data_IF_658692330515
#
_entry.id   IF_658692330515
#
_cell.length_a   1.000
_cell.length_b   1.000
_cell.length_c   1.000
_cell.angle_alpha   90.00
_cell.angle_beta   90.00
_cell.angle_gamma   90.00
#
_symmetry.space_group_name_H-M   'P 1'
#
loop_
_entity.id
_entity.type
_entity.pdbx_description
1 polymer ?
#
# COMPACT_ATOMS: atom_id res chain seq x y z
N UNK A 1 -29.64 -3.98 18.25
CA UNK A 1 -28.03 -3.62 18.17
C UNK A 1 -27.52 -3.51 16.73
N UNK A 2 -27.32 -2.32 16.48
CA UNK A 2 -27.07 -1.77 14.96
C UNK A 2 -26.22 -2.52 14.09
N UNK A 3 -26.30 -3.22 13.37
CA UNK A 3 -25.19 -3.82 12.79
C UNK A 3 -24.06 -2.47 12.42
N UNK A 4 -22.53 -2.81 13.06
CA UNK A 4 -21.69 -2.39 12.79
C UNK A 4 -21.29 -1.95 11.06
N UNK A 5 -22.00 -0.93 10.43
CA UNK A 5 -21.34 -0.34 8.92
C UNK A 5 -20.20 -0.87 8.80
N UNK A 6 -19.33 -0.93 8.17
CA UNK A 6 -17.69 -1.61 7.65
C UNK A 6 -17.91 -0.93 6.22
N UNK A 7 -17.07 0.12 6.47
CA UNK A 7 -16.68 0.99 4.91
C UNK A 7 -15.11 0.62 4.77
N UNK A 8 -15.09 0.32 3.43
CA UNK A 8 -13.52 0.03 2.67
C UNK A 8 -13.04 0.78 1.86
N UNK A 9 -12.41 1.22 2.32
CA UNK A 9 -11.03 2.43 1.40
C UNK A 9 -9.96 1.90 0.82
N UNK A 10 -10.12 1.16 -0.38
CA UNK A 10 -8.81 0.46 -1.64
C UNK A 10 -8.63 1.92 -1.91
N UNK A 11 -7.12 1.66 -1.42
CA UNK A 11 -5.95 2.29 -1.75
C UNK A 11 -4.83 1.67 -2.62
N UNK A 12 -4.08 2.93 -2.89
CA UNK A 12 -2.80 2.47 -4.00
C UNK A 12 -2.09 3.04 -2.82
N UNK A 13 -0.92 1.77 -1.90
CA UNK A 13 0.54 2.57 -1.65
C UNK A 13 0.73 3.15 -2.26
N UNK A 14 1.15 4.57 -0.98
CA UNK A 14 2.55 5.33 -1.31
C UNK A 14 1.68 6.58 -2.20
N UNK A 15 0.10 6.50 -2.48
CA UNK A 15 -0.61 7.26 -3.07
C UNK A 15 -0.51 8.80 -2.46
N UNK A 16 -0.26 9.51 -2.87
CA UNK A 16 -1.14 11.27 -2.01
C UNK A 16 -2.19 11.40 -2.41
N UNK A 17 -2.65 11.38 -3.22
CA UNK A 17 -4.64 11.25 -3.53
C UNK A 17 -5.37 10.69 -2.86
N UNK A 18 -4.85 9.35 -3.06
CA UNK A 18 -5.39 8.07 -2.22
C UNK A 18 -5.38 8.69 -0.59
N UNK A 19 -4.00 9.45 -0.26
CA UNK A 19 -4.02 9.49 1.14
C UNK A 19 -4.81 10.88 1.48
N UNK A 20 -4.90 11.86 1.03
CA UNK A 20 -5.35 12.65 1.54
C UNK A 20 -7.43 12.66 0.77
N UNK A 21 -8.03 12.23 0.10
CA UNK A 21 -9.02 10.86 0.00
C UNK A 21 -9.31 10.43 1.70
N UNK A 22 -8.60 9.32 1.54
CA UNK A 22 -8.60 8.69 2.64
C UNK A 22 -9.29 9.30 3.87
N UNK A 23 -8.13 10.50 4.69
CA UNK A 23 -7.86 11.75 5.24
C UNK A 23 -9.24 11.99 5.43
N UNK A 24 -9.87 12.74 4.31
CA UNK A 24 -11.63 13.20 4.23
C UNK A 24 -12.08 12.56 4.63
N UNK A 25 -12.30 11.01 4.44
CA UNK A 25 -12.85 10.00 4.21
C UNK A 25 -13.49 9.27 5.79
N UNK A 26 -12.15 9.04 7.01
CA UNK A 26 -12.10 9.01 8.21
C UNK A 26 -12.73 9.89 8.58
N UNK A 27 -12.80 11.54 8.18
CA UNK A 27 -13.00 12.93 8.74
C UNK A 27 -15.05 12.45 8.91
N UNK A 28 -15.45 11.85 7.18
CA UNK A 28 -16.68 12.34 7.55
C UNK A 28 -17.19 11.02 8.44
N UNK A 29 -16.91 9.85 8.23
CA UNK A 29 -17.56 8.41 8.99
C UNK A 29 -17.05 8.31 10.38
N UNK A 30 -16.34 9.35 11.01
CA UNK A 30 -15.20 8.81 12.33
C UNK A 30 -15.49 7.45 12.82
N UNK A 31 -15.24 6.81 12.71
CA UNK A 31 -15.00 5.32 12.78
C UNK A 31 -14.38 4.60 14.31
N UNK A 32 -15.15 4.44 14.92
CA UNK A 32 -14.61 3.40 16.31
C UNK A 32 -13.35 2.85 16.13
N UNK A 33 -13.16 2.07 14.99
CA UNK A 33 -11.97 1.04 15.10
C UNK A 33 -11.22 1.15 13.12
N UNK A 34 -10.11 1.17 13.57
CA UNK A 34 -9.53 1.53 11.75
C UNK A 34 -8.91 0.55 11.68
N UNK A 35 -8.78 -0.54 10.57
CA UNK A 35 -8.57 -1.55 10.44
C UNK A 35 -7.49 -1.71 9.20
N UNK A 36 -5.92 -1.84 9.20
CA UNK A 36 -5.69 -1.70 8.05
C UNK A 36 -4.67 -2.53 7.66
N UNK A 37 -4.18 -3.15 6.40
CA UNK A 37 -3.94 -4.25 5.49
C UNK A 37 -2.41 -4.13 5.82
N UNK A 38 -1.73 -5.15 6.94
CA UNK A 38 -0.63 -5.53 7.09
C UNK A 38 -0.71 -6.59 8.28
N UNK A 39 0.68 -7.08 9.20
CA UNK A 39 0.93 -8.34 9.68
C UNK A 39 0.24 -7.67 11.17
N UNK A 40 -1.07 -9.07 11.42
CA UNK A 40 -1.93 -8.61 12.27
C UNK A 40 -1.37 -8.59 14.01
N UNK A 41 -0.02 -9.44 13.66
CA UNK A 41 0.95 -9.73 15.11
C UNK A 41 1.99 -8.18 15.34
N UNK A 42 1.90 -7.41 14.54
CA UNK A 42 2.57 -6.23 14.36
C UNK A 42 1.85 -5.38 14.97
N UNK A 43 0.46 -5.19 15.24
CA UNK A 43 -0.30 -4.02 15.64
C UNK A 43 -0.36 -3.65 17.06
N UNK A 44 0.23 -4.27 17.78
CA UNK A 44 1.29 -3.45 19.15
C UNK A 44 2.14 -2.08 18.66
N UNK A 45 2.76 -2.18 17.85
CA UNK A 45 3.69 -1.33 17.33
C UNK A 45 3.00 0.08 16.05
N UNK A 46 1.49 -0.01 15.99
CA UNK A 46 1.11 0.69 15.43
C UNK A 46 0.87 2.31 15.51
N UNK A 47 0.72 2.42 16.95
CA UNK A 47 0.71 4.43 17.60
C UNK A 47 1.98 4.50 17.59
N UNK A 48 3.13 3.96 17.32
CA UNK A 48 4.56 4.19 17.65
C UNK A 48 4.62 4.70 16.17
N UNK A 49 3.94 5.08 15.17
CA UNK A 49 3.98 5.29 13.83
C UNK A 49 3.60 7.23 13.69
N UNK A 50 2.47 7.40 15.00
CA UNK A 50 2.03 8.71 15.16
C UNK A 50 2.68 9.26 16.50
N UNK A 51 4.16 9.02 17.01
CA UNK A 51 5.35 9.53 17.38
C UNK A 51 5.82 10.68 16.83
N UNK A 52 5.58 12.12 17.27
CA UNK A 52 6.30 13.07 17.20
C UNK A 52 7.65 12.76 16.32
N UNK A 53 8.90 11.98 17.21
CA UNK A 53 9.85 11.20 16.91
C UNK A 53 10.21 10.86 15.70
N UNK A 54 8.75 9.65 15.24
CA UNK A 54 9.14 9.04 14.13
C UNK A 54 8.76 9.76 12.89
N UNK A 55 10.09 9.58 12.09
CA UNK A 55 9.56 10.94 10.87
C UNK A 55 10.05 9.69 9.75
N UNK A 56 8.97 9.27 9.07
CA UNK A 56 8.90 8.84 7.64
C UNK A 56 9.88 9.79 6.53
N UNK A 57 10.68 8.59 5.56
CA UNK A 57 10.32 7.43 5.38
C UNK A 57 10.77 6.63 6.63
N UNK A 58 10.12 5.14 6.90
CA UNK A 58 10.07 4.25 8.00
C UNK A 58 9.48 3.37 7.69
N UNK A 59 10.24 1.67 7.50
CA UNK A 59 10.02 0.49 7.41
C UNK A 59 9.20 -0.40 8.76
N UNK A 60 7.95 -0.99 8.64
CA UNK A 60 8.71 -2.20 10.06
C UNK A 60 9.25 -3.28 9.21
N UNK A 61 10.05 -3.84 10.22
CA UNK A 61 10.68 -4.76 9.79
C UNK A 61 10.22 -5.80 10.72
N UNK A 62 9.99 -6.83 10.18
CA UNK A 62 9.91 -8.49 10.75
C UNK A 62 10.43 -9.45 10.16
N UNK A 63 10.83 -10.38 11.35
CA UNK A 63 12.18 -11.13 10.76
C UNK A 63 12.00 -12.37 12.03
N UNK A 64 12.12 -13.34 11.44
CA UNK A 64 12.23 -15.08 11.98
C UNK A 64 13.34 -14.87 12.45
N UNK A 65 13.79 -15.04 14.06
CA UNK A 65 14.71 -14.83 15.43
C UNK A 65 15.74 -15.93 14.52
N UNK A 66 15.78 -17.36 14.10
CA UNK A 66 16.60 -18.27 13.86
C UNK A 66 16.75 -17.84 12.54
N UNK A 67 16.52 -16.88 11.75
CA UNK A 67 17.19 -16.64 10.00
C UNK A 67 16.58 -14.86 9.75
N UNK A 68 17.59 -14.41 10.92
CA UNK A 68 17.06 -12.54 10.83
C UNK A 68 17.43 -12.12 9.11
N UNK A 69 17.95 -13.01 8.46
CA UNK A 69 18.32 -12.82 6.89
C UNK A 69 16.76 -12.79 5.86
N UNK A 70 15.83 -13.41 6.34
CA UNK A 70 14.60 -13.29 5.84
C UNK A 70 13.61 -12.62 6.26
N UNK A 71 13.74 -11.36 5.76
CA UNK A 71 13.07 -10.18 6.59
C UNK A 71 12.21 -9.79 5.38
N UNK A 72 11.42 -9.16 5.97
CA UNK A 72 10.21 -8.52 5.15
C UNK A 72 10.12 -7.23 5.90
N UNK A 73 10.00 -6.28 4.70
CA UNK A 73 9.87 -4.97 5.20
C UNK A 73 8.10 -4.28 4.85
N UNK A 74 7.43 -3.74 5.61
CA UNK A 74 6.51 -2.65 5.36
C UNK A 74 7.13 -1.29 5.29
N UNK A 75 7.34 -0.52 4.63
CA UNK A 75 7.65 0.50 4.53
C UNK A 75 6.27 1.36 4.50
N UNK A 76 6.54 2.78 5.12
CA UNK A 76 5.66 4.27 5.19
C UNK A 76 6.57 5.27 4.77
N UNK A 77 5.73 6.42 3.91
CA UNK A 77 6.03 7.66 3.96
C UNK A 77 4.72 8.52 4.48
N UNK A 78 5.04 9.80 4.58
CA UNK A 78 4.33 10.75 5.13
C UNK A 78 2.98 10.84 3.80
N UNK A 79 2.92 10.55 2.61
CA UNK A 79 2.21 10.14 2.00
C UNK A 79 1.34 9.07 1.42
N UNK A 80 2.01 7.84 2.18
CA UNK A 80 1.13 6.91 2.48
C UNK A 80 -0.17 6.88 3.23
N UNK A 81 -1.55 6.44 2.36
CA UNK A 81 -2.71 6.21 3.11
C UNK A 81 -2.42 5.70 4.68
N UNK A 82 -2.34 4.08 4.90
CA UNK A 82 -2.09 3.66 6.10
C UNK A 82 -1.30 4.59 7.20
N UNK A 83 -0.19 5.32 7.01
CA UNK A 83 0.52 5.89 7.69
C UNK A 83 -0.80 7.26 8.29
N UNK A 84 -0.93 7.62 7.51
CA UNK A 84 -2.34 8.86 7.99
C UNK A 84 -3.73 8.33 8.31
N UNK A 85 -3.93 6.90 7.93
CA UNK A 85 -4.91 6.46 8.66
C UNK A 85 -4.83 6.50 10.38
N UNK A 86 -3.46 5.49 10.12
CA UNK A 86 -2.74 5.91 12.18
C UNK A 86 -2.85 7.10 12.56
N UNK A 87 -2.00 7.84 11.86
CA UNK A 87 -2.06 9.40 12.29
C UNK A 87 -3.77 10.08 12.93
N UNK A 88 -4.83 9.46 11.88
CA UNK A 88 -5.81 9.97 12.29
C UNK A 88 -6.50 8.86 13.31
N UNK A 89 -6.19 7.65 13.60
CA UNK A 89 -7.02 6.79 14.24
C UNK A 89 -6.12 7.19 15.91
N UNK A 90 -4.71 7.66 15.86
CA UNK A 90 -4.55 8.12 17.27
C UNK A 90 -4.99 9.39 17.94
N UNK A 91 -5.22 10.62 16.70
CA UNK A 91 -5.77 11.67 17.40
C UNK A 91 -7.10 11.57 17.69
N UNK A 92 -7.83 10.79 16.70
CA UNK A 92 -9.41 10.83 17.57
C UNK A 92 -9.51 9.14 18.06
N UNK A 93 -8.71 8.73 18.92
CA UNK A 93 -8.99 7.48 19.73
C UNK A 93 -9.54 6.83 19.50
N UNK A 94 -9.41 5.92 18.03
CA UNK A 94 -10.37 4.85 17.45
C UNK A 94 -9.45 3.82 17.97
N UNK A 95 -10.08 2.78 17.66
CA UNK A 95 -9.29 1.61 17.71
C UNK A 95 -8.32 1.30 16.39
N UNK A 96 -7.14 0.99 16.47
CA UNK A 96 -6.53 0.85 15.93
C UNK A 96 -5.52 -0.53 15.46
N UNK A 97 -5.78 -2.01 14.36
CA UNK A 97 -4.82 -2.75 14.38
C UNK A 97 -5.00 -3.29 12.93
N UNK A 98 -3.89 -3.90 12.27
CA UNK A 98 -3.55 -4.53 10.93
C UNK A 98 -4.43 -5.98 11.15
N UNK A 99 -4.73 -6.21 9.66
CA UNK A 99 -5.74 -7.42 9.50
C UNK A 99 -5.24 -8.43 8.93
N UNK A 100 -3.91 -8.09 8.16
CA UNK A 100 -3.95 -9.27 7.22
C UNK A 100 -2.89 -10.47 7.96
N UNK A 101 -2.64 -11.44 7.44
CA UNK A 101 -1.65 -12.68 7.54
C UNK A 101 -0.50 -12.23 8.75
N UNK A 102 -0.23 -12.73 9.78
CA UNK A 102 1.20 -12.75 10.65
C UNK A 102 2.10 -12.46 9.61
N UNK A 103 2.94 -11.77 10.03
CA UNK A 103 4.13 -11.46 9.14
C UNK A 103 5.09 -12.98 8.84
N UNK A 104 5.20 -13.58 10.05
CA UNK A 104 5.91 -14.72 9.91
C UNK A 104 4.91 -15.96 8.84
N UNK A 105 3.58 -15.65 8.15
CA UNK A 105 3.36 -16.14 6.81
C UNK A 105 4.08 -15.89 5.54
N UNK A 106 5.17 -15.11 5.69
CA UNK A 106 5.86 -14.34 4.55
C UNK A 106 7.07 -15.47 4.39
N UNK A 107 7.47 -15.77 5.56
CA UNK A 107 8.67 -16.25 5.51
C UNK A 107 8.63 -17.95 5.03
N UNK A 108 7.37 -18.33 5.36
CA UNK A 108 7.17 -19.47 4.61
C UNK A 108 7.62 -20.18 2.97
N UNK A 109 6.60 -18.58 2.29
CA UNK A 109 7.31 -18.21 0.92
C UNK A 109 8.58 -18.02 0.64
N UNK A 110 9.22 -17.23 1.26
CA UNK A 110 10.87 -16.75 0.71
C UNK A 110 11.71 -18.29 0.64
N UNK A 111 11.17 -19.09 1.70
CA UNK A 111 12.09 -20.62 1.69
C UNK A 111 11.77 -21.40 0.43
N UNK A 112 11.09 -20.98 -0.48
CA UNK A 112 10.85 -22.09 -1.63
C UNK A 112 11.12 -21.17 -2.78
N UNK A 113 11.75 -19.57 -2.83
CA UNK A 113 12.07 -19.25 -4.19
C UNK A 113 13.39 -18.31 -4.04
N UNK A 114 14.08 -18.65 -2.87
CA UNK A 114 15.17 -17.60 -2.98
C UNK A 114 16.19 -17.49 -2.03
N UNK A 115 17.03 -18.13 -2.09
CA UNK A 115 18.20 -18.32 -1.48
C UNK A 115 19.83 -17.61 -2.90
N UNK A 116 19.63 -16.25 -3.27
CA UNK A 116 20.35 -15.80 -4.09
C UNK A 116 20.64 -14.76 -3.03
N UNK A 117 22.00 -14.80 -2.54
CA UNK A 117 22.48 -13.46 -2.15
C UNK A 117 22.61 -12.38 -3.08
N UNK A 118 22.62 -11.36 -2.96
CA UNK A 118 22.51 -10.27 -3.79
C UNK A 118 23.75 -9.73 -3.28
N UNK A 119 24.90 -10.03 -3.95
CA UNK A 119 26.23 -8.87 -3.89
C UNK A 119 26.01 -8.07 -4.60
N UNK A 120 26.50 -6.56 -3.99
CA UNK A 120 25.80 -5.52 -4.42
C UNK A 120 26.98 -5.38 -6.16
N UNK A 121 27.89 -6.20 -6.56
CA UNK A 121 28.86 -6.31 -7.69
C UNK A 121 28.07 -6.49 -9.28
N UNK A 122 27.08 -7.52 -9.26
CA UNK A 122 26.58 -8.56 -10.00
C UNK A 122 25.44 -7.86 -10.58
N UNK A 123 24.89 -6.24 -10.36
CA UNK A 123 23.15 -5.62 -10.82
C UNK A 123 24.02 -5.50 -12.10
N UNK A 124 25.02 -5.66 -12.79
CA UNK A 124 25.04 -5.31 -14.26
C UNK A 124 25.39 -6.39 -15.12
N UNK A 125 25.58 -7.46 -14.66
CA UNK A 125 25.42 -8.64 -16.20
C UNK A 125 24.33 -9.56 -15.70
N UNK A 126 23.56 -9.55 -15.16
CA UNK A 126 22.67 -10.41 -15.23
C UNK A 126 21.37 -9.46 -15.80
N UNK A 127 21.53 -8.79 -16.61
CA UNK A 127 19.81 -8.21 -17.20
C UNK A 127 20.06 -8.73 -18.77
N UNK A 128 20.15 -10.17 -18.63
CA UNK A 128 20.47 -10.59 -20.68
C UNK A 128 20.33 -12.21 -20.19
N UNK A 129 19.44 -12.80 -18.93
CA UNK A 129 19.69 -14.41 -19.29
C UNK A 129 18.39 -14.57 -18.11
N UNK A 130 17.11 -13.86 -18.13
CA UNK A 130 15.94 -14.50 -17.68
C UNK A 130 14.49 -14.54 -18.25
N UNK A 131 14.61 -15.11 -19.29
CA UNK A 131 13.37 -14.74 -19.64
C UNK A 131 12.61 -16.06 -19.50
N UNK A 132 12.29 -15.47 -18.29
CA UNK A 132 10.85 -15.58 -17.09
C UNK A 132 9.73 -14.48 -17.42
N UNK A 133 8.82 -14.45 -18.51
CA UNK A 133 7.59 -13.57 -18.91
C UNK A 133 7.62 -12.04 -17.99
N UNK A 134 7.87 -10.60 -18.65
CA UNK A 134 7.56 -9.88 -17.74
C UNK A 134 5.99 -9.42 -17.99
N UNK A 135 5.17 -10.92 -17.58
CA UNK A 135 3.70 -10.55 -17.35
C UNK A 135 2.96 -10.83 -15.82
N UNK A 136 3.90 -9.80 -15.03
CA UNK A 136 2.38 -9.68 -13.48
C UNK A 136 1.76 -8.90 -14.54
N UNK A 137 0.52 -9.77 -15.02
CA UNK A 137 -0.84 -9.29 -15.67
C UNK A 137 -1.25 -7.82 -15.13
N UNK A 138 -1.03 -6.49 -15.68
CA UNK A 138 -1.48 -4.98 -15.32
C UNK A 138 -3.02 -5.09 -15.42
N UNK A 139 -3.70 -5.41 -14.48
CA UNK A 139 -5.18 -5.81 -14.66
C UNK A 139 -5.68 -4.32 -15.15
N UNK A 140 -5.10 -3.44 -13.97
CA UNK A 140 -5.47 -1.51 -14.16
C UNK A 140 -5.16 -1.07 -15.69
N UNK A 141 -4.11 -1.83 -16.23
CA UNK A 141 -3.81 -1.53 -17.38
C UNK A 141 -5.11 -2.07 -18.88
N UNK A 142 -5.96 -2.92 -18.58
CA UNK A 142 -7.07 -2.92 -19.36
C UNK A 142 -7.99 -2.11 -19.32
N UNK A 143 -8.25 -1.45 -18.10
CA UNK A 143 -9.22 -0.70 -17.98
C UNK A 143 -8.40 1.02 -18.55
N UNK A 144 -7.21 1.12 -18.12
CA UNK A 144 -6.18 2.67 -18.48
C UNK A 144 -6.20 2.65 -20.48
N UNK A 145 -5.77 1.45 -20.78
CA UNK A 145 -6.11 1.39 -22.41
C UNK A 145 -7.33 2.16 -22.87
N UNK A 146 -8.63 1.40 -22.34
CA UNK A 146 -10.08 1.66 -22.62
C UNK A 146 -9.84 3.08 -22.60
N UNK A 147 -9.54 3.77 -21.54
CA UNK A 147 -9.33 4.99 -21.24
C UNK A 147 -8.64 6.26 -22.02
N UNK A 148 -7.44 5.40 -23.13
CA UNK A 148 -6.54 6.30 -23.76
C UNK A 148 -5.31 6.44 -23.24
N UNK A 149 -5.09 5.45 -22.19
CA UNK A 149 -3.42 5.54 -21.50
C UNK A 149 -2.60 4.43 -21.54
N UNK A 150 -1.33 4.81 -21.86
CA UNK A 150 -0.51 3.59 -21.95
C UNK A 150 -0.13 2.19 -20.89
N UNK A 151 -0.28 2.72 -19.98
CA UNK A 151 -0.63 2.00 -18.88
C UNK A 151 -1.63 2.61 -17.87
N UNK A 152 -1.43 0.66 -16.13
CA UNK A 152 -2.27 1.77 -15.58
C UNK A 152 -1.96 2.47 -14.34
N UNK A 153 -0.48 2.45 -14.76
CA UNK A 153 -0.13 3.61 -13.25
C UNK A 153 -0.18 4.68 -13.74
N UNK A 154 0.07 5.21 -15.03
CA UNK A 154 -0.11 6.68 -15.78
C UNK A 154 -1.52 6.92 -15.40
N UNK A 155 -2.52 5.96 -15.61
CA UNK A 155 -3.89 6.26 -15.27
C UNK A 155 -3.88 6.47 -13.81
N UNK A 156 -3.69 5.27 -13.25
CA UNK A 156 -4.02 5.90 -11.77
C UNK A 156 -3.18 6.74 -11.55
N UNK A 157 -1.90 7.44 -11.67
CA UNK A 157 -1.36 8.62 -11.43
C UNK A 157 -2.17 10.04 -11.23
N UNK A 158 -2.70 9.78 -12.62
CA UNK A 158 -3.63 10.97 -13.38
C UNK A 158 -5.14 11.15 -12.56
N UNK A 159 -5.70 9.78 -12.57
CA UNK A 159 -7.39 10.10 -12.07
C UNK A 159 -7.60 10.07 -10.60
N UNK A 160 -6.82 9.20 -10.07
CA UNK A 160 -6.86 8.97 -8.60
C UNK A 160 -5.90 9.80 -7.80
N UNK A 161 -4.43 10.10 -8.03
CA UNK A 161 -3.51 10.49 -6.61
C UNK A 161 -3.08 12.32 -7.51
N UNK A 162 -3.77 12.61 -8.62
CA UNK A 162 -3.55 14.10 -9.26
C UNK A 162 -4.63 15.12 -9.48
N UNK A 163 -5.92 14.19 -10.07
CA UNK A 163 -7.12 14.64 -10.39
C UNK A 163 -7.78 14.14 -10.19
N UNK A 164 -8.44 13.39 -8.91
CA UNK A 164 -9.61 13.16 -8.06
C UNK A 164 -10.52 13.92 -8.48
N UNK A 165 -11.38 13.51 -9.54
CA UNK A 165 -12.82 14.35 -10.11
C UNK A 165 -13.78 14.05 -8.36
N UNK A 166 -14.77 15.31 -7.92
CA UNK A 166 -15.51 14.68 -6.89
C UNK A 166 -16.35 14.40 -7.18
N UNK A 167 -16.12 13.31 -5.91
CA UNK A 167 -17.61 11.93 -5.46
C UNK A 167 -17.01 10.85 -4.73
N UNK A 168 -17.41 9.84 -5.04
CA UNK A 168 -17.29 8.40 -3.96
C UNK A 168 -16.08 7.46 -4.67
N UNK A 169 -14.92 8.48 -4.55
CA UNK A 169 -13.56 7.99 -5.13
C UNK A 169 -13.76 6.40 -5.05
N UNK A 170 -13.65 5.86 -3.77
CA UNK A 170 -13.63 4.61 -2.94
C UNK A 170 -14.52 3.46 -3.69
N UNK A 171 -15.86 4.26 -3.77
CA UNK A 171 -16.94 2.99 -4.68
C UNK A 171 -16.32 2.90 -6.03
N UNK A 172 -16.29 4.05 -6.63
CA UNK A 172 -15.69 4.07 -8.27
C UNK A 172 -14.35 2.93 -8.28
N UNK A 173 -13.11 3.33 -7.24
CA UNK A 173 -12.68 2.49 -7.08
C UNK A 173 -12.86 0.58 -7.23
N UNK A 174 -13.64 0.70 -6.08
CA UNK A 174 -14.19 -0.47 -6.05
C UNK A 174 -15.33 -1.38 -7.22
N UNK A 175 -15.80 -0.41 -7.66
CA UNK A 175 -16.49 -0.74 -9.21
C UNK A 175 -15.22 -0.98 -10.06
N UNK A 176 -14.76 -0.82 -9.99
CA UNK A 176 -13.26 -0.90 -11.30
C UNK A 176 -12.55 -1.85 -10.76
N UNK A 177 -12.48 -2.52 -9.56
CA UNK A 177 -11.46 -3.56 -9.06
C UNK A 177 -12.25 -4.55 -8.81
N UNK A 178 -13.93 -4.68 -8.40
CA UNK A 178 -14.57 -5.76 -9.39
C UNK A 178 -14.93 -6.49 -10.52
N UNK A 179 -14.65 -5.32 -11.60
CA UNK A 179 -14.95 -5.77 -13.04
C UNK A 179 -13.90 -6.10 -13.49
N UNK A 180 -12.42 -5.87 -12.98
CA UNK A 180 -11.05 -6.16 -13.46
C UNK A 180 -11.04 -8.12 -12.70
N UNK A 181 -11.18 -7.90 -11.43
CA UNK A 181 -11.21 -9.54 -10.89
C UNK A 181 -12.16 -10.30 -11.49
N UNK A 182 -13.64 -10.11 -12.12
CA UNK A 182 -14.32 -10.60 -12.92
C UNK A 182 -13.43 -11.18 -14.11
N UNK A 183 -12.55 -10.35 -14.21
CA UNK A 183 -12.11 -11.09 -15.90
C UNK A 183 -10.93 -11.63 -15.40
N UNK A 184 -10.32 -11.62 -14.44
CA UNK A 184 -9.33 -12.60 -13.98
C UNK A 184 -9.14 -14.33 -13.87
N UNK A 185 -8.51 -15.17 -13.89
CA UNK A 185 -8.31 -16.31 -13.56
C UNK A 185 -8.14 -16.40 -12.18
N UNK A 186 -7.95 -17.92 -11.81
CA UNK A 186 -8.16 -18.35 -10.40
C UNK A 186 -6.77 -17.37 -9.34
N UNK A 187 -6.83 -16.69 -8.62
CA UNK A 187 -6.19 -15.90 -7.49
C UNK A 187 -5.24 -16.87 -7.12
N UNK A 188 -4.02 -16.54 -6.58
CA UNK A 188 -2.84 -17.12 -6.26
C UNK A 188 -3.37 -17.77 -4.71
N UNK A 189 -2.63 -18.58 -4.15
CA UNK A 189 -3.08 -19.04 -3.10
C UNK A 189 -2.63 -18.50 -1.84
N UNK A 190 -1.64 -17.84 -2.04
CA UNK A 190 -1.28 -16.79 -0.76
C UNK A 190 -2.36 -15.44 -1.14
N UNK A 191 -2.53 -14.94 -2.12
CA UNK A 191 -3.72 -13.81 -2.12
C UNK A 191 -4.72 -14.33 -1.27
N UNK A 192 -5.53 -15.15 -1.85
CA UNK A 192 -6.78 -15.82 -0.97
C UNK A 192 -6.38 -16.01 0.55
N UNK A 193 -5.74 -16.59 0.88
CA UNK A 193 -5.34 -16.58 2.41
C UNK A 193 -5.20 -15.40 3.16
N UNK A 194 -4.82 -14.26 2.38
CA UNK A 194 -4.70 -12.62 2.57
C UNK A 194 -5.88 -12.36 3.01
N UNK A 195 -6.85 -12.79 1.55
CA UNK A 195 -8.53 -12.07 2.35
C UNK A 195 -9.22 -12.94 3.50
N UNK A 196 -8.71 -14.26 2.74
CA UNK A 196 -9.17 -15.28 4.06
C UNK A 196 -9.31 -14.87 6.03
N UNK A 197 -7.78 -14.34 5.56
CA UNK A 197 -7.35 -13.87 7.18
C UNK A 197 -8.01 -12.78 7.78
N UNK A 198 -7.82 -11.58 6.30
CA UNK A 198 -9.05 -10.05 6.64
C UNK A 198 -9.99 -10.36 6.78
N UNK A 199 -10.78 -11.19 6.10
CA UNK A 199 -12.13 -11.02 6.03
C UNK A 199 -12.72 -11.92 7.81
N UNK A 200 -11.86 -12.82 8.36
CA UNK A 200 -12.14 -13.15 9.97
C UNK A 200 -11.63 -12.13 11.14
N UNK A 201 -10.72 -11.64 10.33
CA UNK A 201 -10.49 -9.91 11.08
C UNK A 201 -11.73 -9.05 10.98
N UNK A 202 -12.24 -8.77 10.12
CA UNK A 202 -13.30 -7.42 9.92
C UNK A 202 -14.23 -8.34 10.58
N UNK A 203 -14.93 -9.52 10.37
CA UNK A 203 -15.64 -10.39 11.26
C UNK A 203 -15.43 -10.20 12.85
N UNK A 204 -14.85 -10.34 13.42
CA UNK A 204 -14.37 -10.43 14.92
C UNK A 204 -14.61 -9.11 15.18
N UNK A 205 -13.78 -7.97 14.41
CA UNK A 205 -13.64 -6.41 14.62
C UNK A 205 -15.27 -5.76 14.50
N UNK A 206 -16.23 -6.31 13.81
CA UNK A 206 -17.61 -5.76 13.92
C UNK A 206 -18.56 -6.52 14.57
N UNK A 207 -17.80 -8.01 15.71
CA UNK A 207 -18.39 -8.47 16.96
C UNK A 207 -18.01 -7.71 18.25
N UNK A 208 -17.05 -6.79 17.95
CA UNK A 208 -15.92 -6.27 18.85
C UNK A 208 -16.08 -5.00 19.22
N UNK A 209 -16.42 -4.31 17.89
CA UNK A 209 -16.68 -3.03 18.18
C UNK A 209 -18.23 -2.86 17.64
N UNK A 210 -19.01 -1.23 18.51
CA UNK A 210 -20.47 -1.09 18.40
C UNK A 210 -20.15 0.65 17.93
N UNK A 211 -20.17 0.43 16.49
CA UNK A 211 -19.84 1.62 15.59
C UNK A 211 -19.23 1.96 14.57
N UNK A 212 -19.28 2.65 13.64
CA UNK A 212 -19.13 2.42 12.28
C UNK A 212 -17.30 2.23 11.94
N UNK A 213 -16.89 1.02 10.78
CA UNK A 213 -15.52 0.50 11.17
C UNK A 213 -15.03 0.81 9.53
N UNK A 214 -13.26 1.50 9.97
CA UNK A 214 -12.59 1.50 8.42
C UNK A 214 -11.78 0.71 8.02
N UNK A 215 -11.88 -0.19 6.88
CA UNK A 215 -11.51 -1.12 6.99
C UNK A 215 -10.66 -0.04 5.21
N UNK A 216 -8.45 -0.09 5.63
CA UNK A 216 -7.99 0.45 4.70
C UNK A 216 -7.05 -0.41 4.25
N UNK A 217 -7.53 -0.87 2.62
CA UNK A 217 -6.40 -1.81 2.35
C UNK A 217 -6.00 -1.64 0.76
N UNK A 218 -5.06 -2.75 -0.23
CA UNK A 218 -5.00 -2.32 -1.30
C UNK A 218 -5.96 -2.70 -1.90
N UNK A 219 -6.95 -1.58 -2.93
CA UNK A 219 -7.91 -1.43 -3.94
C UNK A 219 -8.10 -2.93 -4.49
N UNK A 220 -6.88 -3.73 -4.71
CA UNK A 220 -7.18 -5.05 -5.24
C UNK A 220 -8.22 -6.24 -4.52
N UNK A 221 -7.84 -6.00 -3.14
CA UNK A 221 -8.58 -6.81 -1.94
C UNK A 221 -10.10 -6.35 -1.79
N UNK A 222 -10.67 -5.16 -2.09
CA UNK A 222 -12.07 -4.38 -1.56
C UNK A 222 -12.62 -5.93 -2.05
N UNK A 223 -13.36 -5.58 -3.54
CA UNK A 223 -14.24 -6.64 -3.75
C UNK A 223 -14.29 -8.04 -3.06
N UNK A 224 -13.08 -8.88 -2.97
CA UNK A 224 -13.23 -9.83 -2.07
C UNK A 224 -13.79 -9.73 -0.12
N UNK A 225 -13.40 -8.14 0.25
CA UNK A 225 -13.54 -8.44 1.68
C UNK A 225 -14.94 -7.88 1.83
N UNK A 226 -15.67 -7.42 0.61
CA UNK A 226 -17.06 -7.26 0.60
C UNK A 226 -18.16 -8.25 0.35
N UNK A 227 -17.42 -9.54 -0.64
CA UNK A 227 -18.08 -10.60 -0.78
C UNK A 227 -18.38 -11.11 0.38
N UNK A 228 -19.77 -12.06 0.24
CA UNK A 228 -20.11 -12.99 1.72
C UNK A 228 -19.22 -14.50 1.16
N UNK A 229 -18.69 -14.38 2.17
CA UNK A 229 -17.98 -15.88 2.50
C UNK A 229 -18.02 -16.51 3.63
N UNK A 230 -18.49 -17.95 3.64
CA UNK A 230 -18.46 -18.88 4.72
C UNK A 230 -17.26 -19.13 5.79
N UNK A 231 -17.09 -18.31 6.83
CA UNK A 231 -16.21 -18.43 7.61
C UNK A 231 -15.17 -19.50 7.97
N UNK A 232 -16.09 -20.67 7.93
CA UNK A 232 -15.72 -22.07 7.56
C UNK A 232 -14.33 -22.24 6.39
N UNK A 233 -14.95 -21.51 5.11
CA UNK A 233 -14.26 -21.61 4.24
C UNK A 233 -12.97 -20.59 3.99
N UNK A 234 -13.00 -19.82 5.20
CA UNK A 234 -12.03 -18.50 5.01
C UNK A 234 -10.76 -19.59 5.86
N UNK A 235 -11.12 -20.18 7.47
CA UNK A 235 -10.65 -21.38 8.22
C UNK A 235 -9.84 -22.11 7.68
N UNK A 236 -10.78 -22.73 6.66
CA UNK A 236 -9.63 -24.06 5.78
C UNK A 236 -8.78 -23.39 4.95
N UNK A 237 -8.75 -22.52 4.34
CA UNK A 237 -7.66 -22.01 3.47
C UNK A 237 -6.59 -21.31 4.52
N UNK A 238 -6.76 -21.00 5.90
CA UNK A 238 -5.68 -20.79 6.57
C UNK A 238 -4.94 -21.98 7.17
N UNK A 239 -5.67 -23.20 6.88
CA UNK A 239 -4.93 -24.56 8.04
C UNK A 239 -3.60 -24.42 7.19
N UNK A 240 -2.10 -24.83 7.80
CA UNK A 240 -1.18 -25.38 7.27
C UNK A 240 -0.15 -24.10 6.93
N UNK A 241 -0.93 -23.01 7.23
CA UNK A 241 0.32 -22.12 6.88
C UNK A 241 1.23 -22.13 8.14
N UNK A 242 2.43 -21.65 8.39
CA UNK A 242 3.42 -21.94 9.06
C UNK A 242 4.19 -21.06 9.90
N UNK A 243 3.53 -21.25 11.18
CA UNK A 243 4.30 -20.29 11.98
C UNK A 243 5.64 -20.17 12.68
N UNK A 244 6.71 -19.15 12.34
CA UNK A 244 7.33 -19.06 12.73
C UNK A 244 7.67 -18.21 14.56
N UNK A 245 8.50 -17.90 14.92
CA UNK A 245 8.79 -16.77 15.66
C UNK A 245 9.50 -15.92 15.74
N UNK A 246 8.68 -14.50 15.26
CA UNK A 246 9.22 -13.57 14.54
C UNK A 246 9.43 -12.19 15.43
N UNK A 247 10.65 -11.74 15.33
CA UNK A 247 10.68 -10.14 16.19
C UNK A 247 10.47 -9.05 15.44
N UNK A 248 10.04 -7.88 15.86
CA UNK A 248 9.33 -6.56 14.89
C UNK A 248 9.85 -5.63 15.44
N UNK A 249 10.40 -4.61 14.54
CA UNK A 249 11.06 -3.34 14.97
C UNK A 249 10.50 -2.28 13.86
N UNK A 250 10.63 -0.86 14.31
CA UNK A 250 10.49 0.06 13.12
C UNK A 250 11.97 -0.03 12.92
N UNK A 251 12.41 0.45 11.41
CA UNK A 251 13.48 0.74 10.87
C UNK A 251 13.73 2.13 10.01
N UNK A 252 14.64 2.77 10.06
CA UNK A 252 14.80 4.06 9.08
C UNK A 252 14.70 3.51 7.62
N UNK A 253 14.37 4.24 6.65
CA UNK A 253 13.63 4.07 5.77
C UNK A 253 13.96 5.03 4.43
N UNK A 254 14.67 4.71 3.21
CA UNK A 254 14.80 5.63 2.55
C UNK A 254 14.05 6.14 1.13
N UNK A 255 13.64 7.39 0.61
CA UNK A 255 13.21 7.65 -0.40
C UNK A 255 12.97 6.98 -1.46
N UNK A 256 14.28 6.47 -2.00
CA UNK A 256 14.45 5.44 -3.32
C UNK A 256 14.11 4.20 -2.95
N UNK A 257 14.53 3.34 -2.07
CA UNK A 257 13.72 2.26 -1.89
C UNK A 257 12.09 1.98 -1.36
N UNK A 258 11.06 3.26 -1.45
CA UNK A 258 9.46 3.40 -1.92
C UNK A 258 9.52 2.95 -3.20
N UNK A 259 10.31 3.17 -4.02
CA UNK A 259 10.13 3.14 -5.38
C UNK A 259 10.13 1.16 -5.80
N UNK A 260 9.75 1.52 -7.12
CA UNK A 260 9.13 -0.30 -7.27
C UNK A 260 10.41 -0.66 -8.21
N UNK A 261 11.21 0.62 -9.03
CA UNK A 261 12.50 -0.15 -9.57
C UNK A 261 13.66 -0.13 -8.15
N UNK A 262 13.56 -0.41 -7.36
CA UNK A 262 14.46 -0.92 -6.31
C UNK A 262 13.76 -2.31 -5.28
N UNK A 263 12.63 -2.56 -6.09
CA UNK A 263 12.25 -4.27 -5.75
C UNK A 263 11.06 -4.66 -4.52
N UNK A 264 10.41 -3.38 -4.71
CA UNK A 264 9.97 -2.97 -3.39
C UNK A 264 8.34 -3.35 -4.69
N UNK A 265 7.73 -4.46 -4.47
CA UNK A 265 6.44 -4.82 -5.07
C UNK A 265 5.46 -3.73 -4.97
N UNK A 266 5.03 -3.32 -4.01
CA UNK A 266 4.08 -1.78 -3.91
C UNK A 266 4.67 -0.78 -3.85
N UNK A 267 5.69 -0.74 -4.53
CA UNK A 267 6.24 0.83 -4.67
C UNK A 267 5.89 1.46 -5.90
N UNK A 268 6.42 3.21 -5.59
CA UNK A 268 5.63 3.78 -6.63
C UNK A 268 6.81 4.21 -7.85
N UNK A 269 6.49 4.66 -8.98
CA UNK A 269 7.18 4.92 -9.80
C UNK A 269 8.41 5.79 -9.32
N UNK A 270 7.98 7.09 -8.80
CA UNK A 270 8.30 8.38 -8.38
C UNK A 270 7.99 8.93 -7.15
N UNK A 271 9.24 7.91 -6.18
CA UNK A 271 8.79 8.88 -4.88
C UNK A 271 8.59 9.42 -4.21
N UNK A 272 9.89 10.82 -5.11
CA UNK A 272 9.85 11.99 -4.61
C UNK A 272 8.89 12.76 -5.23
N UNK A 273 8.20 12.56 -6.36
CA UNK A 273 6.93 13.43 -7.23
C UNK A 273 5.88 13.11 -6.15
N UNK A 274 5.98 11.79 -5.30
CA UNK A 274 4.79 11.67 -4.76
C UNK A 274 4.68 12.76 -3.30
N UNK A 275 5.97 12.40 -2.68
CA UNK A 275 6.13 13.45 -1.75
C UNK A 275 5.71 14.92 -2.25
N UNK A 276 6.54 15.48 -3.05
CA UNK A 276 5.86 16.56 -3.72
C UNK A 276 4.28 16.83 -3.81
N UNK A 277 3.72 15.88 -4.39
CA UNK A 277 2.49 16.41 -4.45
C UNK A 277 1.57 16.53 -2.92
N UNK A 278 1.81 15.44 -2.23
CA UNK A 278 2.15 15.57 -1.03
C UNK A 278 1.47 16.50 -0.29
N UNK A 279 2.81 17.32 -0.53
CA UNK A 279 3.59 18.58 0.15
C UNK A 279 2.84 19.52 -0.62
N UNK A 280 2.50 19.16 -1.65
CA UNK A 280 2.12 20.99 -2.61
C UNK A 280 0.11 20.66 -2.92
N UNK A 281 -0.96 19.84 -2.34
CA UNK A 281 -1.65 19.21 -2.28
C UNK A 281 -2.95 20.92 -1.74
N UNK A 282 -3.72 20.62 -2.84
CA UNK A 282 -4.39 21.76 -2.80
C UNK A 282 -4.09 23.23 -3.73
N UNK A 283 -2.80 22.85 -4.69
CA UNK A 283 -2.18 24.08 -5.49
C UNK A 283 -2.66 23.49 -6.62
N UNK A 284 -2.40 24.46 -7.29
CA UNK A 284 -2.48 24.33 -8.87
C UNK A 284 -1.31 24.26 -9.75
N UNK A 285 -0.47 25.19 -8.99
CA UNK A 285 0.89 25.48 -9.32
C UNK A 285 1.80 24.11 -9.26
N UNK A 286 1.50 23.13 -8.61
CA UNK A 286 2.37 21.89 -8.30
C UNK A 286 3.25 21.50 -9.01
N UNK A 287 2.85 20.97 -10.46
CA UNK A 287 3.77 20.66 -11.75
C UNK A 287 5.31 22.01 -11.75
N UNK A 288 4.59 23.35 -12.26
CA UNK A 288 5.54 24.45 -12.16
C UNK A 288 6.89 24.42 -10.71
N UNK A 289 6.15 24.36 -9.52
CA UNK A 289 7.22 23.99 -8.80
C UNK A 289 8.24 22.99 -8.65
N UNK A 290 7.41 21.75 -8.71
CA UNK A 290 8.20 20.68 -9.63
C UNK A 290 9.59 20.88 -10.51
N UNK A 291 9.09 21.68 -11.56
CA UNK A 291 9.85 21.37 -12.88
C UNK A 291 11.33 22.94 -12.67
N UNK A 292 10.68 23.81 -11.46
CA UNK A 292 11.61 24.84 -11.28
C UNK A 292 12.87 24.42 -9.79
N UNK A 293 12.04 23.17 -8.87
CA UNK A 293 13.18 22.58 -8.05
C UNK A 293 13.82 21.98 -9.21
N UNK A 294 13.64 21.22 -10.51
CA UNK A 294 14.72 19.99 -11.22
C UNK A 294 15.23 21.01 -11.76
N UNK A 295 15.04 22.19 -11.88
CA UNK A 295 16.08 23.10 -12.59
C UNK A 295 17.03 23.58 -12.27
N UNK A 296 16.58 23.88 -10.33
CA UNK A 296 17.30 24.66 -9.71
C UNK A 296 18.90 23.70 -9.42
N UNK A 297 18.03 22.25 -8.99
CA UNK A 297 18.49 21.51 -8.92
C UNK A 297 20.27 21.35 -9.96
N UNK A 298 19.43 20.94 -11.13
CA UNK A 298 20.31 21.30 -12.67
C UNK A 298 21.27 21.94 -12.54
N UNK A 299 21.15 23.36 -12.49
CA UNK A 299 21.55 24.88 -12.17
C UNK A 299 22.78 24.37 -11.00
N UNK A 300 22.46 23.78 -9.85
CA UNK A 300 23.71 24.15 -8.49
C UNK A 300 24.49 22.62 -9.26
N UNK A 301 24.15 21.41 -10.13
CA UNK A 301 25.05 20.89 -10.57
C UNK A 301 25.86 21.16 -11.64
N UNK A 302 25.77 22.42 -12.04
CA UNK A 302 26.67 22.59 -13.45
C UNK A 302 26.03 22.84 -14.81
N UNK A 303 24.68 22.78 -15.23
CA UNK A 303 23.80 22.34 -16.04
C UNK A 303 23.67 23.81 -16.29
N UNK A 304 23.18 23.88 -18.03
CA UNK A 304 22.49 25.06 -18.19
C UNK A 304 21.32 25.27 -18.29
N UNK A 305 20.51 25.39 -17.20
CA UNK A 305 19.24 24.89 -17.91
C UNK A 305 18.52 26.82 -17.54
N UNK A 306 18.25 27.23 -18.95
CA UNK A 306 17.09 28.59 -18.56
C UNK A 306 15.82 28.48 -18.13
N UNK A 307 15.49 30.22 -17.68
CA UNK A 307 14.32 29.95 -17.59
C UNK A 307 13.54 29.62 -18.77
N UNK A 308 13.66 29.78 -19.84
CA UNK A 308 12.69 29.50 -21.35
C UNK A 308 12.89 28.22 -21.46
N UNK A 309 13.27 27.20 -20.87
CA UNK A 309 13.30 25.86 -21.13
C UNK A 309 12.04 25.41 -19.64
N UNK A 310 11.50 26.42 -19.48
CA UNK A 310 10.53 26.18 -18.04
C UNK A 310 9.12 26.62 -18.48
N UNK A 311 8.97 26.89 -19.65
CA UNK A 311 7.69 27.73 -20.25
C UNK A 311 7.17 26.95 -21.34
#
# INVERSE_FOLDING_TARGET
>A
MGHSDVAYFGIRHHGPGSADSLVQALQDLQPVAVLIEGPIDASALLPLLARPEMQPPVALLCYPEEDPASTSFWPFAEFSPEYQAVLWAVDNKAALRFIDLPSSARFSEAAVDGAEKVDADEAKEASERDDVAPHRRDPIGTLARAAGYEDGESWWSDIIEQNPEPGPIFAAISDAMMTLRDGEGSIAQFEAQREAHMRLEIAAARKEFDGPIAVVCGAWHVPALQATHPQKNDQALLKGIARRKSTMTWAPWTGPRLALGYGYGAGVVAPGWCKHLWRTRGRRDAATLWLAMIAAVLRVKGHLVSTASLI
#
